data_IF_681292920903
#
_entry.id   IF_681292920903
#
_cell.length_a   1.000
_cell.length_b   1.000
_cell.length_c   1.000
_cell.angle_alpha   90.00
_cell.angle_beta   90.00
_cell.angle_gamma   90.00
#
_symmetry.space_group_name_H-M   'P 1'
#
loop_
_entity.id
_entity.type
_entity.pdbx_description
1 polymer ?
#
# COMPACT_ATOMS: atom_id res chain seq x y z
N UNK A 1 -14.97 5.48 -43.86
CA UNK A 1 -15.88 3.96 -42.90
C UNK A 1 -14.31 2.88 -42.05
N UNK A 2 -13.19 3.05 -43.00
CA UNK A 2 -12.49 2.02 -42.39
C UNK A 2 -11.51 2.47 -41.48
N UNK A 3 -11.05 4.10 -41.88
CA UNK A 3 -10.38 4.95 -40.80
C UNK A 3 -10.80 5.03 -39.62
N UNK A 4 -11.79 5.09 -39.41
CA UNK A 4 -12.86 5.76 -38.02
C UNK A 4 -12.84 4.24 -37.28
N UNK A 5 -12.81 3.00 -37.70
CA UNK A 5 -12.80 1.54 -37.24
C UNK A 5 -11.41 1.50 -36.80
N UNK A 6 -10.63 1.90 -37.34
CA UNK A 6 -8.88 1.71 -37.04
C UNK A 6 -8.66 2.55 -35.19
N UNK A 7 -9.11 4.48 -35.58
CA UNK A 7 -9.33 4.98 -34.19
C UNK A 7 -10.04 4.03 -32.96
N UNK A 8 -11.08 3.74 -33.19
CA UNK A 8 -12.22 3.12 -32.60
C UNK A 8 -11.24 2.02 -31.36
N UNK A 9 -10.74 1.10 -32.72
CA UNK A 9 -9.76 -0.23 -32.43
C UNK A 9 -8.44 0.58 -31.51
N UNK A 10 -7.70 1.40 -31.43
CA UNK A 10 -6.62 1.92 -30.76
C UNK A 10 -6.89 2.47 -29.81
N UNK A 11 -8.37 3.36 -29.78
CA UNK A 11 -8.69 3.46 -28.11
C UNK A 11 -9.27 2.55 -27.23
N UNK A 12 -9.81 1.98 -27.50
CA UNK A 12 -10.05 0.47 -26.83
C UNK A 12 -8.68 0.20 -26.15
N UNK A 13 -7.45 -0.50 -27.19
CA UNK A 13 -6.57 -0.81 -26.79
C UNK A 13 -5.70 0.43 -25.73
N UNK A 14 -6.09 1.20 -25.75
CA UNK A 14 -5.16 2.07 -24.92
C UNK A 14 -6.03 2.19 -23.67
N UNK A 15 -7.50 1.97 -23.67
CA UNK A 15 -8.17 1.98 -22.06
C UNK A 15 -7.71 0.35 -21.43
N UNK A 16 -7.79 -0.06 -22.27
CA UNK A 16 -7.39 -1.71 -21.48
C UNK A 16 -6.15 -2.24 -20.83
N UNK A 17 -5.00 -1.56 -21.88
CA UNK A 17 -3.83 -1.44 -20.58
C UNK A 17 -3.62 -0.32 -19.83
N UNK A 18 -4.72 0.31 -19.46
CA UNK A 18 -4.44 1.26 -18.17
C UNK A 18 -5.46 0.45 -17.43
N UNK A 19 -6.29 -0.51 -17.90
CA UNK A 19 -6.50 -1.10 -16.31
C UNK A 19 -5.61 -2.07 -15.86
N UNK A 20 -5.21 -3.09 -16.83
CA UNK A 20 -4.02 -3.82 -16.50
C UNK A 20 -2.77 -3.42 -15.49
N UNK A 21 -2.83 -1.99 -15.78
CA UNK A 21 -1.41 -1.47 -15.17
C UNK A 21 -1.88 -0.80 -13.62
N UNK A 22 -3.40 -1.31 -13.14
CA UNK A 22 -3.65 -1.15 -12.34
C UNK A 22 -3.89 -2.21 -11.19
N UNK A 23 -3.64 -2.99 -11.58
CA UNK A 23 -4.16 -4.84 -10.82
C UNK A 23 -2.95 -5.11 -9.92
N UNK A 24 -2.93 -4.38 -8.78
CA UNK A 24 -1.84 -4.62 -7.77
C UNK A 24 -2.50 -6.40 -7.64
N UNK A 25 -0.90 -6.93 -7.36
CA UNK A 25 -1.17 -8.23 -6.30
C UNK A 25 -1.69 -8.08 -4.92
N UNK A 26 -2.65 -8.97 -4.98
CA UNK A 26 -3.61 -9.38 -3.95
C UNK A 26 -2.38 -9.54 -2.50
N UNK A 27 -2.24 -8.49 -1.86
CA UNK A 27 -1.57 -8.49 -0.75
C UNK A 27 -1.84 -9.30 0.61
N UNK A 28 -1.26 -10.58 0.80
CA UNK A 28 -1.37 -11.29 1.95
C UNK A 28 -0.56 -11.18 3.08
N UNK A 29 -1.45 -10.47 4.14
CA UNK A 29 -1.05 -9.99 5.68
C UNK A 29 -0.13 -11.47 5.79
N UNK A 30 0.86 -10.73 6.09
CA UNK A 30 1.94 -12.22 6.53
C UNK A 30 1.42 -12.14 8.58
N UNK A 31 1.66 -13.21 9.07
CA UNK A 31 0.66 -13.96 10.19
C UNK A 31 1.70 -14.41 10.87
N UNK A 32 1.71 -14.13 12.39
CA UNK A 32 2.82 -15.30 13.60
C UNK A 32 2.06 -16.74 13.66
N UNK A 33 2.77 -17.09 14.46
CA UNK A 33 2.64 -18.38 14.60
C UNK A 33 0.69 -18.73 15.40
N UNK A 34 0.34 -17.41 16.16
CA UNK A 34 -0.72 -17.14 16.68
C UNK A 34 -1.87 -16.24 15.94
N UNK A 35 -1.56 -16.39 14.62
CA UNK A 35 -2.68 -15.80 14.04
C UNK A 35 -2.51 -14.29 13.90
N UNK A 36 -2.22 -13.23 14.32
CA UNK A 36 -1.83 -12.34 14.57
C UNK A 36 -1.16 -11.53 13.42
N UNK A 37 -1.22 -9.91 12.89
CA UNK A 37 -0.38 -9.70 11.95
C UNK A 37 1.36 -9.72 12.60
N UNK A 38 1.70 -10.30 11.15
CA UNK A 38 3.39 -9.83 11.57
C UNK A 38 4.09 -8.46 11.27
N UNK A 39 4.57 -7.73 12.44
CA UNK A 39 4.84 -6.75 12.64
C UNK A 39 6.57 -6.48 12.01
N UNK A 40 7.35 -7.55 12.26
CA UNK A 40 8.36 -7.76 12.17
C UNK A 40 8.90 -7.24 11.06
N UNK A 41 10.40 -6.75 11.08
CA UNK A 41 11.32 -5.58 9.89
C UNK A 41 12.50 -4.56 10.35
N UNK A 42 12.53 -4.01 9.66
CA UNK A 42 13.28 -2.76 10.00
C UNK A 42 12.13 -1.42 9.57
N UNK A 43 12.03 -1.12 10.62
CA UNK A 43 11.12 0.20 10.60
C UNK A 43 12.17 1.28 10.61
N UNK A 44 11.77 2.43 9.54
CA UNK A 44 11.93 3.81 9.20
C UNK A 44 11.61 4.77 10.62
N UNK A 45 12.50 5.25 11.71
CA UNK A 45 12.02 6.14 12.70
C UNK A 45 12.73 7.45 12.17
N UNK A 46 11.53 7.86 10.80
CA UNK A 46 12.47 9.85 10.14
C UNK A 46 11.88 10.31 10.79
N UNK A 47 11.27 10.85 12.24
CA UNK A 47 10.77 11.79 12.82
C UNK A 47 11.72 12.65 13.09
N UNK A 48 11.76 13.94 12.95
CA UNK A 48 12.66 14.60 13.55
C UNK A 48 12.11 15.07 15.31
N UNK A 49 10.72 14.74 15.82
CA UNK A 49 10.39 15.10 16.91
C UNK A 49 10.84 13.54 17.56
N UNK A 50 11.76 13.94 18.36
CA UNK A 50 12.03 12.35 19.60
C UNK A 50 10.57 12.09 20.62
N UNK A 51 10.26 10.71 20.46
CA UNK A 51 8.77 10.24 21.20
C UNK A 51 9.45 10.93 22.61
N UNK A 52 8.78 11.39 23.43
CA UNK A 52 8.58 11.38 25.15
C UNK A 52 7.24 11.00 25.70
N UNK A 53 7.56 10.59 26.79
CA UNK A 53 6.97 10.07 27.75
C UNK A 53 5.44 11.29 28.28
N UNK A 54 4.83 11.32 27.74
CA UNK A 54 3.87 12.69 28.17
C UNK A 54 3.43 12.84 30.09
N UNK A 55 3.80 13.76 30.62
CA UNK A 55 3.52 14.25 31.95
C UNK A 55 2.93 13.32 32.71
N UNK A 56 1.87 13.36 32.14
CA UNK A 56 0.45 12.45 32.88
C UNK A 56 0.61 10.54 33.68
N UNK A 57 1.55 10.40 32.46
CA UNK A 57 2.21 9.08 33.27
C UNK A 57 3.38 8.80 33.95
N UNK A 58 3.97 10.11 34.10
CA UNK A 58 4.93 9.91 35.13
C UNK A 58 5.70 8.97 35.62
N UNK A 59 5.85 8.17 36.80
CA UNK A 59 6.46 7.18 37.14
C UNK A 59 5.44 6.04 37.14
N UNK A 60 4.56 5.57 36.01
CA UNK A 60 3.67 5.07 35.91
C UNK A 60 4.24 3.41 35.59
N UNK A 61 4.04 2.43 36.24
CA UNK A 61 5.10 1.06 35.35
C UNK A 61 3.78 0.38 34.48
N UNK A 62 4.00 -0.61 33.63
CA UNK A 62 3.12 -1.03 32.50
C UNK A 62 1.72 -1.07 32.40
#
# INVERSE_FOLDING_TARGET
MKISLFLVGSTLITWVSLSFAQTAEDYVVPRTEWGQPDLQGVWNFNSSTPMQRPERFGAREF
#
